data_IF_423274468024
#
_entry.id   IF_423274468024
#
_cell.length_a   1.000
_cell.length_b   1.000
_cell.length_c   1.000
_cell.angle_alpha   90.00
_cell.angle_beta   90.00
_cell.angle_gamma   90.00
#
_symmetry.space_group_name_H-M   'P 1'
#
loop_
_entity.id
_entity.type
_entity.pdbx_description
1 polymer ?
#
# COMPACT_ATOMS: atom_id res chain seq x y z
N UNK A 1 10.66 -15.48 16.98
CA UNK A 1 9.90 -13.73 16.42
C UNK A 1 9.17 -13.86 14.94
N UNK A 2 9.48 -14.64 14.46
CA UNK A 2 8.19 -14.92 12.66
C UNK A 2 7.10 -15.49 13.25
N UNK A 3 7.47 -16.30 14.18
CA UNK A 3 6.18 -17.07 14.52
C UNK A 3 5.25 -16.26 15.12
N UNK A 4 5.37 -15.84 16.04
CA UNK A 4 5.00 -14.62 16.98
C UNK A 4 3.88 -13.85 16.21
N UNK A 5 4.32 -13.09 15.02
CA UNK A 5 3.94 -12.77 13.91
C UNK A 5 2.56 -13.12 13.01
N UNK A 6 2.86 -14.17 13.26
CA UNK A 6 2.18 -15.19 12.66
C UNK A 6 1.43 -15.83 12.76
N UNK A 7 1.38 -15.87 14.54
CA UNK A 7 0.12 -16.57 15.05
C UNK A 7 -1.34 -16.69 14.76
N UNK A 8 -2.03 -15.14 14.71
CA UNK A 8 -3.51 -14.70 13.99
C UNK A 8 -3.33 -14.44 13.08
N UNK A 9 -3.37 -15.25 12.11
CA UNK A 9 -2.94 -14.98 10.53
C UNK A 9 -4.41 -15.57 9.33
N UNK A 10 -5.06 -16.51 9.58
CA UNK A 10 -6.42 -16.93 8.67
C UNK A 10 -7.38 -16.02 9.00
N UNK A 11 -7.64 -16.00 10.11
CA UNK A 11 -8.80 -15.09 10.48
C UNK A 11 -8.46 -13.54 10.52
N UNK A 12 -7.13 -12.70 11.05
CA UNK A 12 -6.85 -11.53 10.72
C UNK A 12 -6.59 -10.80 9.40
N UNK A 13 -6.03 -11.56 8.09
CA UNK A 13 -6.35 -11.61 6.97
C UNK A 13 -7.52 -11.83 6.26
N UNK A 14 -8.38 -12.63 7.18
CA UNK A 14 -10.02 -12.44 6.69
C UNK A 14 -10.57 -11.32 6.94
N UNK A 15 -10.18 -10.67 8.16
CA UNK A 15 -11.01 -9.83 8.67
C UNK A 15 -10.19 -8.54 7.73
N UNK A 16 -9.53 -8.53 7.33
CA UNK A 16 -8.55 -7.05 6.70
C UNK A 16 -9.37 -7.10 5.21
N UNK A 17 -9.36 -8.13 4.59
CA UNK A 17 -10.76 -8.02 3.47
C UNK A 17 -11.61 -7.72 3.62
N UNK A 18 -12.63 -8.55 4.57
CA UNK A 18 -13.78 -8.12 4.89
C UNK A 18 -13.97 -6.57 4.94
N UNK A 19 -12.92 -5.83 5.96
CA UNK A 19 -13.51 -4.17 5.86
C UNK A 19 -13.70 -3.32 4.93
N UNK A 20 -13.01 -4.03 3.54
CA UNK A 20 -13.55 -3.81 1.90
C UNK A 20 -14.61 -4.13 1.51
N UNK A 21 -15.75 -5.16 1.99
CA UNK A 21 -16.10 -6.31 1.71
C UNK A 21 -17.34 -5.34 1.14
N UNK A 22 -17.71 -3.99 2.25
CA UNK A 22 -19.02 -3.51 2.34
C UNK A 22 -18.68 -2.21 0.94
N UNK A 23 -17.29 -1.87 0.37
CA UNK A 23 -17.29 -0.99 -0.91
C UNK A 23 -17.46 -1.79 -2.33
N UNK A 24 -18.01 -1.09 -2.81
CA UNK A 24 -18.11 -1.63 -4.87
C UNK A 24 -16.49 -1.39 -5.15
N UNK A 25 -16.31 -2.52 -5.79
CA UNK A 25 -15.19 -2.73 -6.41
C UNK A 25 -13.91 -1.24 -6.58
N UNK A 26 -14.88 -0.27 -7.42
CA UNK A 26 -14.37 1.05 -7.92
C UNK A 26 -14.00 2.01 -6.34
N UNK A 27 -14.87 1.96 -5.19
CA UNK A 27 -14.53 2.64 -4.55
C UNK A 27 -13.28 1.71 -3.20
N UNK A 28 -12.97 0.22 -3.24
CA UNK A 28 -12.00 -0.62 -2.87
C UNK A 28 -10.94 -0.11 -3.88
N UNK A 29 -10.86 0.20 -5.32
CA UNK A 29 -9.63 0.69 -5.81
C UNK A 29 -8.87 2.27 -5.84
N UNK A 30 -10.35 3.10 -5.47
CA UNK A 30 -9.85 4.31 -4.52
C UNK A 30 -9.58 4.44 -3.47
N UNK A 31 -9.64 3.55 -2.21
CA UNK A 31 -9.25 3.04 -0.86
C UNK A 31 -7.77 2.71 -1.11
N UNK A 32 -7.48 1.80 -2.30
CA UNK A 32 -6.43 1.30 -2.41
C UNK A 32 -5.25 2.31 -3.07
N UNK A 33 -5.70 3.11 -3.85
CA UNK A 33 -4.82 3.80 -4.47
C UNK A 33 -4.15 4.83 -3.49
N UNK A 34 -5.02 5.51 -2.78
CA UNK A 34 -5.34 6.54 -1.08
C UNK A 34 -3.79 5.50 -0.41
N UNK A 35 -4.04 3.82 0.05
CA UNK A 35 -2.73 3.62 0.72
C UNK A 35 -1.68 3.55 0.27
N UNK A 36 -1.78 3.21 -1.00
CA UNK A 36 -0.44 3.10 -1.89
C UNK A 36 0.47 4.47 -1.45
N UNK A 37 -0.12 5.52 -1.68
CA UNK A 37 0.22 7.12 -1.21
C UNK A 37 1.05 7.62 -0.07
N UNK A 38 0.15 6.69 0.64
CA UNK A 38 0.78 6.53 2.39
C UNK A 38 1.48 6.21 2.11
N UNK A 39 1.60 4.54 2.00
CA UNK A 39 2.98 3.54 2.08
C UNK A 39 4.25 4.17 1.54
N UNK A 40 3.76 4.93 0.07
CA UNK A 40 5.08 5.43 -0.16
C UNK A 40 5.57 6.82 0.21
N UNK A 41 4.89 7.42 1.50
CA UNK A 41 5.07 8.64 2.45
C UNK A 41 5.97 7.99 3.18
N UNK A 42 5.38 6.42 4.04
CA UNK A 42 5.65 6.22 4.76
C UNK A 42 7.24 5.69 4.49
N UNK A 43 7.78 4.97 3.57
CA UNK A 43 8.89 4.74 3.18
C UNK A 43 9.93 5.80 3.42
N UNK A 44 9.44 6.92 2.57
CA UNK A 44 10.15 8.28 2.52
C UNK A 44 10.50 8.69 3.68
N UNK A 45 9.61 8.72 4.56
CA UNK A 45 9.73 9.33 6.15
C UNK A 45 10.67 8.30 6.45
N UNK A 46 11.06 6.80 6.73
CA UNK A 46 11.82 6.00 7.34
C UNK A 46 13.13 6.39 6.81
N UNK A 47 13.09 6.09 4.92
CA UNK A 47 14.42 6.27 4.54
C UNK A 47 15.25 7.66 5.13
N UNK A 48 14.64 9.15 5.27
CA UNK A 48 15.14 10.50 5.91
C UNK A 48 15.41 10.13 7.25
N UNK A 49 15.80 9.07 8.10
CA UNK A 49 16.27 8.46 9.39
C UNK A 49 16.86 7.81 9.33
N UNK A 50 17.35 6.90 8.08
CA UNK A 50 18.10 5.95 8.11
C UNK A 50 19.52 6.59 7.94
N UNK A 51 20.58 5.57 8.09
CA UNK A 51 22.29 6.32 8.13
C UNK A 51 22.38 5.21 6.64
N UNK A 52 22.31 4.22 6.47
CA UNK A 52 22.71 3.61 5.34
C UNK A 52 22.12 4.11 3.92
N UNK A 53 22.95 4.49 3.26
CA UNK A 53 22.60 4.94 1.76
C UNK A 53 22.00 3.77 1.09
N UNK A 54 22.19 2.10 0.91
CA UNK A 54 21.62 1.47 0.71
C UNK A 54 20.13 0.86 0.99
N UNK A 55 19.88 1.27 2.19
CA UNK A 55 18.48 1.04 2.74
C UNK A 55 17.98 2.16 2.32
N UNK A 56 18.50 3.45 2.42
CA UNK A 56 17.61 4.63 1.63
C UNK A 56 17.21 4.43 0.13
N UNK A 57 18.29 3.77 -0.59
CA UNK A 57 18.04 3.90 -2.10
C UNK A 57 17.05 2.67 -2.20
N UNK A 58 16.57 1.75 -1.60
CA UNK A 58 16.15 0.83 -1.75
C UNK A 58 14.21 1.00 -0.88
N UNK A 59 14.10 2.25 -0.05
CA UNK A 59 13.05 2.82 0.28
C UNK A 59 12.51 3.54 -0.49
N UNK A 60 13.12 4.44 -1.20
CA UNK A 60 12.67 5.33 -2.62
C UNK A 60 12.50 4.38 -3.42
N UNK A 61 12.92 3.41 -3.94
CA UNK A 61 12.18 2.16 -4.78
C UNK A 61 10.92 2.12 -4.82
N UNK A 62 10.55 1.51 -3.16
CA UNK A 62 9.69 1.29 -2.61
C UNK A 62 8.41 2.26 -3.09
N UNK A 63 8.46 3.57 -2.49
CA UNK A 63 7.63 4.70 -2.89
C UNK A 63 7.86 4.96 -4.06
N UNK A 64 8.48 4.84 -5.07
CA UNK A 64 8.08 5.01 -6.59
C UNK A 64 7.21 3.81 -7.04
N UNK A 65 7.35 2.60 -6.59
CA UNK A 65 6.60 1.77 -7.18
C UNK A 65 5.09 1.62 -6.09
N UNK A 66 4.91 2.51 -5.50
CA UNK A 66 3.25 2.56 -4.67
C UNK A 66 3.40 3.66 -5.11
N UNK A 67 3.74 4.59 -5.52
CA UNK A 67 3.37 5.90 -6.17
C UNK A 67 2.71 5.80 -7.44
N UNK A 68 3.43 4.79 -8.19
CA UNK A 68 3.06 4.05 -10.16
C UNK A 68 1.72 3.45 -10.30
N UNK A 69 1.70 2.22 -8.58
CA UNK A 69 0.73 1.54 -8.56
C UNK A 69 -0.59 2.32 -8.08
N UNK A 70 -0.45 3.41 -7.52
CA UNK A 70 -1.57 3.83 -7.70
C UNK A 70 -2.36 5.18 -8.52
N UNK A 71 -1.03 5.47 -9.36
CA UNK A 71 -1.48 6.04 -10.74
C UNK A 71 -2.14 5.44 -11.75
N UNK A 72 -1.71 4.34 -11.49
CA UNK A 72 -2.58 3.61 -12.55
C UNK A 72 -3.57 3.09 -12.43
N UNK A 73 -3.83 2.64 -10.92
CA UNK A 73 -5.65 2.37 -10.20
C UNK A 73 -6.27 3.82 -10.44
N UNK A 74 -5.93 5.38 -10.47
CA UNK A 74 -6.44 6.21 -10.76
C UNK A 74 -6.63 6.32 -12.26
N UNK A 75 -6.00 6.09 -13.29
CA UNK A 75 -5.93 5.78 -14.68
C UNK A 75 -7.21 5.11 -14.90
N UNK A 76 -7.18 3.73 -14.37
CA UNK A 76 -8.05 2.86 -14.71
C UNK A 76 -9.79 3.18 -13.74
N UNK A 77 -9.71 4.08 -12.96
CA UNK A 77 -11.08 4.71 -12.36
C UNK A 77 -11.27 6.00 -13.56
N UNK A 78 -10.48 6.56 -13.59
CA UNK A 78 -10.70 7.35 -14.70
C UNK A 78 -11.11 7.41 -16.32
N UNK A 79 -10.69 6.27 -16.85
CA UNK A 79 -11.25 5.87 -17.86
C UNK A 79 -12.98 4.59 -17.67
N UNK A 80 -13.00 4.48 -16.57
CA UNK A 80 -14.16 3.85 -15.77
C UNK A 80 -15.38 5.17 -15.74
N UNK A 81 -14.87 6.25 -15.33
CA UNK A 81 -16.41 7.62 -15.15
C UNK A 81 -16.32 7.99 -16.35
N UNK A 82 -15.84 7.75 -17.68
CA UNK A 82 -16.01 8.46 -18.75
C UNK A 82 -17.39 7.89 -19.71
#
# INVERSE_FOLDING_TARGET
>A
MREALTAPLPEAKSVYYEVFSRFEVWDQLRIQANAERQGAQAWRNIASRHPDQRVIDVLESCSQLEEASADYLDSLIGAHAS
#
